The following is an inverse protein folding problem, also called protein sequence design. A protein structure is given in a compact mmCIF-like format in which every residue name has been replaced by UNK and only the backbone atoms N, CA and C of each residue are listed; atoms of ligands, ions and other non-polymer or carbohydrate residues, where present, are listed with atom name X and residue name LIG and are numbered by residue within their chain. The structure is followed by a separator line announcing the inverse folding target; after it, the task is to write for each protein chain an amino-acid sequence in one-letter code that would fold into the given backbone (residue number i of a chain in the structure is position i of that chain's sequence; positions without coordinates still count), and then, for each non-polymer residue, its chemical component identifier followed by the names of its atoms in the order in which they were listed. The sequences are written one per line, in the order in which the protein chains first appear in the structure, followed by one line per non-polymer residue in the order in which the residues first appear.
data_IF_229152840971
#
_entry.id   IF_229152840971
#
_cell.length_a   1.000
_cell.length_b   1.000
_cell.length_c   1.000
_cell.angle_alpha   90.00
_cell.angle_beta   90.00
_cell.angle_gamma   90.00
#
_symmetry.space_group_name_H-M   'P 1'
#
loop_
_entity.id
_entity.type
_entity.pdbx_description
1 polymer ?
#
# COMPACT_ATOMS: atom_id res chain seq x y z
N UNK A 1 -23.80 2.45 15.02
CA UNK A 1 -23.70 2.43 13.92
C UNK A 1 -25.32 3.03 13.76
N UNK A 2 -25.62 3.78 12.90
CA UNK A 2 -26.69 3.91 12.16
C UNK A 2 -27.65 3.28 11.87
N UNK A 3 -28.84 2.84 11.36
CA UNK A 3 -29.70 2.08 10.21
C UNK A 3 -28.53 2.59 8.73
N UNK A 4 -28.57 4.15 8.53
CA UNK A 4 -27.98 4.04 6.85
C UNK A 4 -26.52 3.72 7.40
N UNK A 5 -25.63 4.32 8.34
CA UNK A 5 -24.61 4.21 8.36
C UNK A 5 -24.32 2.35 8.17
N UNK A 6 -25.11 1.75 9.01
CA UNK A 6 -25.02 0.02 8.45
C UNK A 6 -25.11 -0.45 7.13
N UNK A 7 -26.03 0.16 6.28
CA UNK A 7 -25.90 -0.38 4.74
C UNK A 7 -25.63 0.56 4.19
N UNK A 8 -24.56 1.42 4.15
CA UNK A 8 -23.64 2.40 3.37
C UNK A 8 -22.33 1.27 4.06
N UNK A 9 -21.86 0.80 5.09
CA UNK A 9 -20.85 -0.08 5.35
C UNK A 9 -21.10 -1.59 4.97
N UNK A 10 -22.23 -1.93 4.92
CA UNK A 10 -22.96 -3.22 3.73
C UNK A 10 -22.29 -3.38 2.33
N UNK A 11 -22.65 -2.24 1.92
CA UNK A 11 -22.32 -2.21 0.81
C UNK A 11 -20.97 -1.53 -0.15
N UNK A 12 -20.16 -0.43 0.78
CA UNK A 12 -18.58 -0.45 0.94
C UNK A 12 -17.79 -2.02 1.42
N UNK A 13 -18.58 -2.86 1.74
CA UNK A 13 -17.73 -3.99 1.66
C UNK A 13 -17.72 -4.86 0.79
N UNK A 14 -18.86 -4.64 0.06
CA UNK A 14 -19.21 -5.39 -1.02
C UNK A 14 -18.42 -5.04 -2.55
N UNK A 15 -18.10 -4.13 -2.02
CA UNK A 15 -17.30 -2.79 -3.38
C UNK A 15 -15.93 -3.69 -3.17
N UNK A 16 -15.70 -3.60 -1.93
CA UNK A 16 -14.06 -3.52 -1.72
C UNK A 16 -13.35 -5.08 -1.66
N UNK A 17 -14.36 -6.15 -1.99
CA UNK A 17 -14.39 -7.23 -1.92
C UNK A 17 -14.61 -7.32 -3.67
N UNK A 18 -14.79 -6.52 -4.55
CA UNK A 18 -14.49 -6.82 -6.04
C UNK A 18 -13.32 -5.86 -6.35
N UNK A 19 -12.03 -6.25 -6.64
CA UNK A 19 -11.27 -5.34 -6.84
C UNK A 19 -10.94 -4.74 -8.28
N UNK A 20 -11.83 -5.17 -9.11
CA UNK A 20 -12.24 -4.36 -10.27
C UNK A 20 -12.85 -2.99 -9.93
N UNK A 21 -13.80 -2.91 -8.83
CA UNK A 21 -14.62 -1.98 -8.79
C UNK A 21 -12.97 -0.66 -8.10
N UNK A 22 -12.36 -1.35 -6.73
CA UNK A 22 -11.03 -0.85 -6.02
C UNK A 22 -10.58 0.16 -6.97
N UNK A 23 -9.87 -0.80 -7.59
CA UNK A 23 -8.19 -0.82 -8.06
C UNK A 23 -8.44 -0.52 -9.75
N UNK A 24 -9.55 -0.98 -10.30
CA UNK A 24 -9.99 -1.14 -11.52
C UNK A 24 -8.64 -1.99 -12.72
N UNK A 25 -9.17 -2.26 -13.78
CA UNK A 25 -8.61 -2.95 -15.01
C UNK A 25 -7.12 -2.48 -14.87
N UNK A 26 -6.10 -3.15 -14.00
CA UNK A 26 -4.55 -2.82 -14.45
C UNK A 26 -4.50 -4.42 -15.62
N UNK A 27 -3.87 -4.42 -16.47
CA UNK A 27 -3.73 -5.48 -17.49
C UNK A 27 -2.39 -5.83 -17.59
N UNK A 28 -1.63 -5.14 -16.17
CA UNK A 28 0.08 -5.53 -16.36
C UNK A 28 0.09 -6.24 -15.08
N UNK A 29 -1.05 -5.94 -14.05
CA UNK A 29 -0.84 -6.68 -12.59
C UNK A 29 -0.67 -7.67 -12.45
N UNK A 30 -1.74 -8.07 -13.34
CA UNK A 30 -1.73 -9.87 -13.54
C UNK A 30 -0.74 -11.12 -13.93
N UNK A 31 -0.46 -10.59 -14.85
CA UNK A 31 0.84 -11.27 -15.63
C UNK A 31 1.99 -10.74 -15.17
N UNK A 32 2.58 -9.49 -14.57
CA UNK A 32 3.10 -9.56 -13.29
C UNK A 32 3.27 -10.26 -12.41
N UNK A 33 2.16 -10.24 -11.35
CA UNK A 33 1.92 -11.70 -10.36
C UNK A 33 2.02 -12.64 -10.85
N UNK A 34 2.08 -13.62 -12.19
CA UNK A 34 2.29 -14.81 -12.65
C UNK A 34 3.98 -15.17 -12.89
N UNK A 35 4.27 -14.06 -13.74
CA UNK A 35 6.02 -13.56 -13.85
C UNK A 35 6.57 -13.98 -12.35
N UNK A 36 6.12 -13.12 -11.95
CA UNK A 36 7.22 -13.32 -10.33
C UNK A 36 6.32 -14.69 -9.60
N UNK A 37 5.66 -15.03 -9.56
CA UNK A 37 5.24 -16.66 -9.17
C UNK A 37 5.90 -17.93 -9.79
N UNK A 38 6.20 -17.57 -11.02
CA UNK A 38 7.12 -19.00 -12.10
C UNK A 38 8.44 -18.83 -11.73
N UNK A 39 8.69 -17.75 -10.41
CA UNK A 39 10.54 -18.11 -9.77
C UNK A 39 11.50 -18.15 -11.11
N UNK A 40 11.50 -18.53 -12.52
CA UNK A 40 12.42 -18.59 -13.30
C UNK A 40 13.07 -17.36 -14.65
N UNK A 41 12.44 -16.65 -14.52
CA UNK A 41 13.28 -15.62 -15.88
C UNK A 41 12.84 -13.89 -15.04
N UNK A 42 13.57 -13.17 -14.60
CA UNK A 42 13.63 -11.82 -14.36
C UNK A 42 13.35 -11.30 -15.76
N UNK A 43 13.76 -11.82 -16.77
CA UNK A 43 13.34 -11.24 -18.07
C UNK A 43 12.10 -10.85 -18.50
N UNK A 44 11.22 -11.98 -18.34
CA UNK A 44 10.07 -11.67 -18.39
C UNK A 44 9.09 -10.41 -17.10
N UNK A 45 9.77 -10.18 -16.32
CA UNK A 45 9.69 -9.02 -15.58
C UNK A 45 10.18 -8.23 -16.05
N UNK A 46 11.29 -8.07 -16.16
CA UNK A 46 11.62 -6.97 -17.52
C UNK A 46 10.63 -6.47 -18.37
N UNK A 47 10.30 -7.21 -19.49
CA UNK A 47 9.52 -7.40 -20.45
C UNK A 47 8.28 -6.47 -20.00
N UNK A 48 7.75 -7.00 -19.34
CA UNK A 48 6.26 -6.67 -18.75
C UNK A 48 6.43 -5.30 -17.95
N UNK A 49 7.26 -5.23 -17.11
CA UNK A 49 7.47 -3.90 -16.72
C UNK A 49 7.79 -2.48 -17.98
N UNK A 50 8.92 -3.10 -18.71
CA UNK A 50 9.55 -2.13 -19.90
C UNK A 50 8.24 -1.92 -20.88
N UNK A 51 6.72 -2.60 -21.27
CA UNK A 51 5.67 -2.37 -21.74
C UNK A 51 5.02 -0.86 -21.58
N UNK A 52 5.30 -0.55 -20.26
CA UNK A 52 4.72 0.67 -19.27
C UNK A 52 6.07 1.90 -18.80
N UNK A 53 6.55 2.86 -20.05
CA UNK A 53 7.73 3.38 -19.53
C UNK A 53 7.22 4.27 -17.91
N UNK A 54 6.07 4.56 -17.38
CA UNK A 54 5.96 4.92 -16.94
C UNK A 54 6.27 4.17 -15.14
N UNK A 55 5.50 3.32 -15.13
CA UNK A 55 6.17 2.48 -14.39
C UNK A 55 7.73 1.97 -14.22
N UNK A 56 8.19 1.83 -15.52
CA UNK A 56 9.65 1.66 -15.29
C UNK A 56 10.51 3.05 -14.76
N UNK A 57 10.07 4.04 -15.17
CA UNK A 57 10.60 4.84 -14.44
C UNK A 57 10.31 5.05 -13.15
N UNK A 58 9.30 5.07 -12.63
CA UNK A 58 8.58 4.17 -11.18
C UNK A 58 9.17 3.53 -10.48
N UNK A 59 9.58 2.62 -10.83
CA UNK A 59 10.78 1.14 -10.39
C UNK A 59 12.36 1.92 -10.12
N UNK A 60 12.82 2.58 -11.36
CA UNK A 60 14.00 2.91 -11.13
C UNK A 60 13.94 4.01 -10.51
N UNK A 61 13.32 4.60 -9.93
CA UNK A 61 13.20 5.95 -8.78
C UNK A 61 13.16 5.27 -7.30
N UNK A 62 12.63 4.18 -7.42
CA UNK A 62 12.35 3.64 -6.14
C UNK A 62 13.49 2.45 -5.76
N UNK A 63 14.33 2.41 -6.87
CA UNK A 63 15.28 1.34 -6.18
C UNK A 63 16.44 2.55 -5.76
N UNK A 64 16.08 3.82 -6.07
CA UNK A 64 16.48 5.01 -5.58
C UNK A 64 16.60 5.55 -4.40
N UNK A 65 15.64 5.33 -3.65
CA UNK A 65 15.26 6.36 -2.57
C UNK A 65 14.73 5.14 -1.89
N UNK A 66 15.06 3.82 -1.51
CA UNK A 66 15.44 3.19 -0.46
C UNK A 66 16.42 3.26 0.55
N UNK A 67 17.25 3.93 -0.45
CA UNK A 67 18.94 3.83 -0.39
C UNK A 67 19.07 4.79 1.05
N UNK A 68 18.96 4.41 2.48
CA UNK A 68 19.80 5.05 3.42
C UNK A 68 20.87 5.63 3.02
N UNK A 69 20.89 6.95 3.55
CA UNK A 69 21.77 7.74 3.72
C UNK A 69 23.25 7.00 4.13
N UNK A 70 24.21 6.78 3.51
CA UNK A 70 25.49 6.58 4.00
C UNK A 70 25.67 4.77 2.99
N UNK A 71 24.55 4.12 2.75
CA UNK A 71 24.98 2.86 2.09
C UNK A 71 25.66 3.02 0.67
N UNK A 72 26.99 3.17 0.27
CA UNK A 72 27.21 3.31 -0.60
C UNK A 72 27.21 2.14 -1.70
N UNK A 73 25.98 1.94 -2.16
CA UNK A 73 25.12 1.29 -3.28
C UNK A 73 25.35 1.73 -4.04
N UNK A 74 26.06 1.57 -5.60
CA UNK A 74 25.92 2.04 -6.97
C UNK A 74 24.36 2.52 -7.50
N UNK A 75 23.64 3.67 -7.64
CA UNK A 75 22.67 4.20 -7.95
C UNK A 75 22.11 3.48 -9.16
N UNK A 76 21.40 2.33 -9.05
CA UNK A 76 20.88 1.89 -10.30
C UNK A 76 20.76 2.84 -11.67
N UNK A 77 21.10 2.09 -12.57
CA UNK A 77 21.59 3.19 -13.89
C UNK A 77 20.62 2.44 -15.39
N UNK A 78 20.61 0.99 -14.88
CA UNK A 78 19.00 0.60 -16.04
C UNK A 78 18.00 0.03 -15.28
N UNK A 79 16.64 -0.07 -15.85
CA UNK A 79 15.44 -1.32 -15.28
C UNK A 79 16.17 -2.41 -15.11
N UNK A 80 16.78 -3.30 -15.92
CA UNK A 80 17.41 -4.35 -14.90
C UNK A 80 18.06 -4.19 -13.63
N UNK A 81 18.85 -3.51 -13.44
CA UNK A 81 19.19 -3.30 -12.30
C UNK A 81 18.59 -2.95 -11.46
N UNK A 82 17.88 -2.35 -11.24
CA UNK A 82 16.65 -1.85 -10.65
C UNK A 82 15.82 -2.65 -10.06
N UNK A 83 15.12 -3.61 -11.19
CA UNK A 83 14.22 -4.86 -10.80
C UNK A 83 15.08 -5.90 -9.65
N UNK A 84 16.09 -6.20 -10.46
CA UNK A 84 18.07 -7.00 -9.52
C UNK A 84 17.37 -6.73 -8.01
N UNK A 85 17.82 -5.40 -8.11
CA UNK A 85 17.91 -4.91 -6.51
C UNK A 85 16.76 -5.13 -6.12
N UNK A 86 15.57 -4.26 -6.38
CA UNK A 86 14.28 -4.32 -6.04
C UNK A 86 13.96 -5.53 -5.04
N UNK A 87 14.48 -6.99 -5.98
CA UNK A 87 13.62 -8.04 -6.15
C UNK A 87 12.33 -8.36 -5.90
N UNK A 88 11.81 -9.30 -6.65
CA UNK A 88 10.50 -10.07 -6.68
C UNK A 88 9.15 -9.44 -5.65
N UNK A 89 9.74 -9.62 -4.63
CA UNK A 89 8.32 -9.11 -3.78
C UNK A 89 7.75 -7.45 -3.67
N UNK A 90 9.37 -6.69 -3.75
CA UNK A 90 9.07 -5.30 -3.42
C UNK A 90 8.61 -4.75 -5.30
N UNK A 91 8.62 -5.62 -6.25
CA UNK A 91 8.74 -4.85 -8.05
C UNK A 91 6.85 -5.16 -7.71
N UNK A 92 6.44 -6.17 -7.48
CA UNK A 92 4.96 -6.22 -7.23
C UNK A 92 4.10 -5.00 -6.45
N UNK A 93 5.23 -4.93 -5.15
CA UNK A 93 4.23 -3.99 -3.93
C UNK A 93 4.21 -2.54 -4.78
N UNK A 94 5.72 -2.26 -5.20
CA UNK A 94 5.26 -0.69 -5.95
C UNK A 94 4.89 -1.07 -6.97
N UNK A 95 4.74 -1.78 -8.31
CA UNK A 95 4.29 -1.61 -9.19
C UNK A 95 2.14 -1.46 -8.93
N UNK A 96 1.62 -2.30 -7.69
CA UNK A 96 0.28 -2.26 -7.33
C UNK A 96 0.30 -0.78 -6.79
N UNK A 97 1.33 -0.01 -6.13
CA UNK A 97 1.13 1.29 -5.36
C UNK A 97 1.08 2.19 -6.08
N UNK A 98 2.01 1.95 -7.73
CA UNK A 98 1.96 2.67 -8.76
C UNK A 98 0.61 2.97 -9.52
N UNK A 99 -0.06 1.65 -10.00
CA UNK A 99 -1.51 1.73 -10.28
C UNK A 99 -2.42 1.99 -9.18
N UNK A 100 -2.61 2.00 -8.03
CA UNK A 100 -3.14 2.20 -7.15
C UNK A 100 -3.37 4.06 -7.06
N UNK A 101 -2.11 4.63 -7.16
CA UNK A 101 -1.93 5.74 -7.05
C UNK A 101 -2.80 6.58 -8.03
N UNK A 102 -2.47 5.89 -9.40
CA UNK A 102 -3.57 6.52 -10.84
C UNK A 102 -4.89 6.37 -10.26
N UNK A 103 -4.80 5.50 -10.72
CA UNK A 103 -6.71 5.33 -9.71
C UNK A 103 -6.65 6.38 -8.89
N UNK A 104 -6.28 6.54 -7.86
CA UNK A 104 -6.70 7.69 -6.47
C UNK A 104 -6.76 8.92 -7.47
N UNK A 105 -6.47 9.49 -8.34
CA UNK A 105 -5.77 10.57 -9.00
C UNK A 105 -7.17 10.89 -9.77
N UNK A 106 -7.36 9.45 -10.68
CA UNK A 106 -9.01 9.84 -11.35
C UNK A 106 -10.24 10.02 -10.31
N UNK A 107 -10.35 9.41 -9.29
CA UNK A 107 -11.27 9.47 -8.51
C UNK A 107 -12.25 11.22 -8.91
N UNK A 108 -13.36 11.16 -8.29
CA UNK A 108 -14.49 12.14 -8.36
C UNK A 108 -14.06 13.29 -6.90
N UNK A 109 -14.32 14.37 -7.60
CA UNK A 109 -14.32 15.13 -5.86
C UNK A 109 -15.64 15.11 -5.02
N UNK A 110 -15.56 15.24 -4.06
CA UNK A 110 -14.14 15.57 -2.93
C UNK A 110 -12.92 14.50 -2.76
N UNK A 111 -13.59 12.94 -3.29
CA UNK A 111 -12.82 11.80 -2.54
C UNK A 111 -11.00 12.16 -3.23
N UNK A 112 -11.07 12.70 -4.20
CA UNK A 112 -9.91 12.95 -4.85
C UNK A 112 -8.76 14.02 -4.01
N UNK A 113 -9.58 14.83 -3.77
CA UNK A 113 -9.02 15.33 -2.36
C UNK A 113 -8.54 15.04 -0.99
N UNK A 114 -9.47 14.20 -0.79
CA UNK A 114 -9.34 13.30 0.72
C UNK A 114 -7.82 12.25 0.30
N UNK A 115 -7.74 11.50 -0.83
CA UNK A 115 -7.29 10.35 -0.72
C UNK A 115 -5.77 11.05 -0.97
N UNK A 116 -5.27 12.05 -2.10
CA UNK A 116 -4.55 12.76 -2.06
C UNK A 116 -3.77 13.12 -0.58
N UNK A 117 -4.41 13.41 0.67
CA UNK A 117 -4.02 13.60 1.73
C UNK A 117 -3.72 12.50 2.43
N UNK A 118 -4.12 11.24 2.44
CA UNK A 118 -3.90 9.78 2.56
C UNK A 118 -2.46 9.58 2.12
N UNK A 119 -2.72 9.66 0.56
CA UNK A 119 -1.34 9.34 -0.16
C UNK A 119 0.08 10.01 0.43
N UNK A 120 -0.35 11.55 0.39
CA UNK A 120 0.74 12.31 1.10
C UNK A 120 1.53 11.67 2.45
N UNK A 121 0.49 11.46 3.49
CA UNK A 121 0.56 10.89 4.54
C UNK A 121 1.73 9.36 4.35
N UNK A 122 1.22 8.68 3.57
CA UNK A 122 1.40 6.89 3.26
C UNK A 122 3.03 7.43 2.83
N UNK A 123 3.71 8.10 1.97
CA UNK A 123 4.68 8.93 1.40
C UNK A 123 5.66 9.05 2.47
N UNK A 124 5.32 9.78 3.40
CA UNK A 124 5.79 10.94 4.61
C UNK A 124 5.49 9.81 5.61
N UNK A 125 5.25 8.77 5.76
CA UNK A 125 5.56 7.39 6.46
C UNK A 125 6.29 6.39 6.24
N UNK A 126 6.33 6.76 4.71
CA UNK A 126 7.82 5.29 4.34
C UNK A 126 8.91 6.39 4.27
N UNK A 127 8.93 7.47 4.19
CA UNK A 127 10.68 8.58 3.96
C UNK A 127 10.54 7.99 5.71
N UNK A 128 10.20 8.31 6.48
CA UNK A 128 10.55 7.87 8.22
C UNK A 128 10.59 6.66 8.65
N UNK A 129 9.88 5.66 7.92
CA UNK A 129 9.90 4.53 8.52
C UNK A 129 11.96 4.10 8.04
N UNK A 130 12.37 4.37 6.96
CA UNK A 130 13.27 4.07 6.35
C UNK A 130 13.99 4.94 7.12
N UNK A 131 14.25 6.24 7.45
CA UNK A 131 14.95 6.85 8.47
C UNK A 131 15.49 6.15 10.12
N UNK A 132 14.05 5.91 10.04
CA UNK A 132 13.91 5.05 11.60
C UNK A 132 14.82 3.92 11.74
N UNK A 133 14.93 3.03 10.41
CA UNK A 133 15.84 1.84 10.67
C UNK A 133 16.91 2.07 10.77
N UNK A 134 17.48 3.45 9.83
CA UNK A 134 19.14 3.82 9.99
C UNK A 134 19.73 4.61 11.22
N UNK A 135 18.53 4.53 12.45
CA UNK A 135 19.44 4.92 13.77
C UNK A 135 19.31 3.70 14.37
N UNK A 136 18.23 2.77 14.35
CA UNK A 136 18.43 1.61 14.84
C UNK A 136 19.77 0.70 14.07
N UNK A 137 21.03 0.75 14.88
CA UNK A 137 22.15 0.13 14.63
C UNK A 137 21.91 -1.37 14.79
N UNK A 138 22.17 -2.13 14.04
CA UNK A 138 22.35 -3.87 14.26
C UNK A 138 21.14 -4.93 13.76
N UNK A 139 20.13 -3.66 13.49
CA UNK A 139 18.73 -4.65 12.69
C UNK A 139 19.31 -5.47 11.55
N UNK A 140 18.76 -6.07 10.73
CA UNK A 140 19.43 -7.53 9.72
C UNK A 140 18.22 -6.81 8.75
N UNK A 141 17.72 -5.99 8.72
CA UNK A 141 16.33 -5.46 7.84
C UNK A 141 16.02 -4.82 5.85
N UNK A 142 15.55 -5.54 5.41
CA UNK A 142 15.71 -5.00 4.39
C UNK A 142 15.16 -3.69 4.39
N UNK A 143 16.08 -1.92 3.74
CA UNK A 143 14.72 -0.72 3.71
C UNK A 143 13.92 -0.68 2.90
N UNK A 144 14.11 -1.87 1.70
CA UNK A 144 13.00 -1.62 0.40
C UNK A 144 11.80 -2.33 0.83
N UNK A 145 11.88 -3.36 2.06
CA UNK A 145 10.85 -4.16 2.58
C UNK A 145 10.21 -2.84 3.56
N UNK A 146 11.03 -2.53 4.00
CA UNK A 146 10.42 -1.42 5.24
C UNK A 146 9.52 -0.49 4.25
N UNK A 147 9.84 0.22 3.59
CA UNK A 147 9.50 1.33 2.48
C UNK A 147 8.60 0.57 1.66
N UNK A 148 8.36 -0.51 1.10
CA UNK A 148 7.12 -0.96 0.68
C UNK A 148 6.17 -1.32 1.62
N UNK A 149 6.25 -1.85 3.09
CA UNK A 149 5.23 -2.02 4.21
C UNK A 149 4.92 -0.61 4.40
N UNK A 150 5.37 0.74 4.54
CA UNK A 150 5.11 1.99 4.80
C UNK A 150 4.20 1.84 4.08
N UNK A 151 4.37 2.25 2.47
CA UNK A 151 3.58 2.55 1.44
C UNK A 151 1.90 2.07 1.60
N UNK A 152 1.35 0.91 2.91
CA UNK A 152 0.14 0.34 3.11
C UNK A 152 -0.15 0.82 3.94
N UNK A 153 0.36 1.85 5.16
CA UNK A 153 0.31 2.38 6.36
C UNK A 153 -1.37 3.05 6.48
N UNK A 154 -1.66 2.94 5.20
CA UNK A 154 -3.20 3.57 6.11
C UNK A 154 -4.29 3.16 4.43
N UNK A 155 -4.23 1.96 3.87
CA UNK A 155 -4.40 1.47 2.86
C UNK A 155 -6.19 0.94 3.04
N UNK A 156 -6.27 0.74 4.62
CA UNK A 156 -7.49 0.47 4.37
C UNK A 156 -8.51 1.76 4.26
N UNK A 157 -8.08 3.26 4.68
CA UNK A 157 -8.54 4.33 3.97
C UNK A 157 -8.99 4.64 2.80
N UNK A 158 -7.47 4.25 2.31
CA UNK A 158 -7.69 4.68 0.60
C UNK A 158 -8.59 3.43 -0.11
N UNK A 159 -8.63 2.54 0.36
CA UNK A 159 -9.70 1.78 -0.59
C UNK A 159 -10.85 2.24 -0.39
N UNK A 160 -11.63 2.49 0.98
CA UNK A 160 -12.52 2.64 1.58
C UNK A 160 -13.04 3.95 0.97
N UNK A 161 -12.11 4.89 0.73
CA UNK A 161 -12.38 6.02 -0.26
C UNK A 161 -12.78 5.85 -1.34
N UNK A 162 -12.14 4.79 -2.03
CA UNK A 162 -12.23 4.50 -3.61
C UNK A 162 -13.57 3.93 -3.66
N UNK A 163 -14.11 2.88 -2.53
CA UNK A 163 -15.37 2.39 -2.68
C UNK A 163 -16.08 2.96 -2.28
N UNK A 164 -16.42 4.21 -1.28
CA UNK A 164 -17.45 5.38 -1.23
C UNK A 164 -17.17 6.00 -2.43
N UNK A 165 -16.57 6.25 -3.18
CA UNK A 165 -16.55 7.30 -4.73
C UNK A 165 -17.54 6.48 -5.44
N UNK A 166 -16.91 5.02 -5.57
CA UNK A 166 -17.78 4.65 -6.50
C UNK A 166 -19.22 4.47 -6.20
N UNK A 167 -19.49 3.24 -4.89
CA UNK A 167 -20.92 4.21 -4.27
C UNK A 167 -21.82 5.20 -4.23
N UNK A 168 -20.84 6.36 -4.06
CA UNK A 168 -21.59 7.29 -4.47
C UNK A 168 -21.79 7.62 -6.05
N UNK A 169 -21.09 7.42 -7.20
CA UNK A 169 -21.35 7.58 -8.49
C UNK A 169 -22.28 6.34 -8.77
N UNK A 170 -22.44 5.50 -8.34
CA UNK A 170 -23.41 4.25 -8.39
C UNK A 170 -24.85 4.45 -7.74
N UNK A 171 -24.92 5.40 -7.16
CA UNK A 171 -25.97 5.44 -6.23
C UNK A 171 -26.98 7.22 -6.85
N UNK A 172 -28.32 6.79 -6.45
CA UNK A 172 -28.95 8.19 -7.09
C UNK A 172 -28.98 9.13 -6.04
N UNK A 173 -29.13 8.31 -4.86
CA UNK A 173 -28.59 9.67 -3.41
C UNK A 173 -26.80 9.44 -3.25
N UNK A 174 -26.79 10.75 -3.30
CA UNK A 174 -24.98 11.22 -2.47
C UNK A 174 -24.94 11.03 -0.86
N UNK A 175 -24.02 10.22 -0.37
CA UNK A 175 -24.09 10.13 1.20
C UNK A 175 -23.24 10.80 2.02
N UNK A 176 -23.59 11.27 2.87
CA UNK A 176 -22.96 12.47 3.10
C UNK A 176 -21.29 11.98 3.90
N UNK A 177 -20.85 12.95 3.70
CA UNK A 177 -19.46 12.97 3.95
C UNK A 177 -19.17 12.69 5.71
N UNK A 178 -20.03 13.21 6.70
CA UNK A 178 -20.22 12.69 8.14
C UNK A 178 -20.48 11.19 7.95
N UNK A 179 -21.14 10.75 7.76
CA UNK A 179 -21.56 9.05 7.77
C UNK A 179 -20.08 8.50 7.39
N UNK A 180 -19.60 8.98 5.76
CA UNK A 180 -18.24 8.48 5.38
C UNK A 180 -17.25 8.50 6.63
N UNK A 181 -17.12 9.51 7.18
CA UNK A 181 -16.15 9.77 8.21
C UNK A 181 -16.09 8.96 9.32
N UNK A 182 -17.13 9.01 9.66
CA UNK A 182 -18.28 8.35 11.41
C UNK A 182 -17.64 6.58 10.69
N UNK A 183 -17.67 5.84 9.49
CA UNK A 183 -17.63 4.38 9.12
C UNK A 183 -16.15 4.36 9.04
N UNK A 184 -14.92 5.84 8.47
CA UNK A 184 -13.59 5.14 8.32
C UNK A 184 -13.14 5.10 10.14
N UNK A 185 -14.04 6.06 10.58
CA UNK A 185 -12.81 6.44 11.78
C UNK A 185 -13.43 4.86 12.88
N UNK A 186 -14.65 4.49 13.11
CA UNK A 186 -14.94 3.61 14.18
C UNK A 186 -14.68 2.13 13.10
N UNK A 187 -14.56 2.10 12.14
CA UNK A 187 -14.41 0.74 11.21
C UNK A 187 -13.21 0.37 10.51
N UNK A 188 -11.95 1.53 10.88
CA UNK A 188 -10.71 1.34 10.13
C UNK A 188 -9.92 -0.23 9.85
N UNK A 189 -10.49 -0.48 11.46
CA UNK A 189 -9.43 -2.36 11.07
C UNK A 189 -9.82 -2.86 10.52
N UNK A 190 -11.72 -3.35 10.72
CA UNK A 190 -12.48 -3.66 9.23
C UNK A 190 -12.28 -3.66 8.39
N UNK A 191 -12.16 -2.60 7.82
CA UNK A 191 -12.42 -1.92 6.44
C UNK A 191 -10.85 -2.18 5.74
N UNK A 192 -9.70 -2.12 6.79
CA UNK A 192 -8.25 -2.27 6.60
C UNK A 192 -7.79 -4.29 6.22
N UNK A 193 -8.20 -4.65 6.93
CA UNK A 193 -8.01 -6.15 6.75
C UNK A 193 -8.64 -6.83 5.86
N UNK A 194 -10.45 -6.30 5.57
CA UNK A 194 -11.09 -7.37 4.38
C UNK A 194 -10.60 -6.39 3.10
N UNK A 195 -9.80 -5.18 2.85
CA UNK A 195 -8.89 -4.73 1.87
C UNK A 195 -8.06 -5.76 1.30
N UNK A 196 -7.31 -6.43 2.34
CA UNK A 196 -5.79 -7.15 2.37
C UNK A 196 -6.37 -8.25 1.62
N UNK A 197 -7.41 -9.12 2.42
CA UNK A 197 -7.95 -10.37 2.19
C UNK A 197 -8.49 -10.41 0.72
N UNK A 198 -9.28 -9.18 -0.34
CA UNK A 198 -9.80 -9.01 -0.98
C UNK A 198 -8.78 -8.59 -2.19
N UNK A 199 -8.06 -8.01 -2.12
CA UNK A 199 -6.67 -7.99 -3.04
C UNK A 199 -5.57 -8.75 -3.09
N UNK A 200 -5.45 -9.74 -2.45
CA UNK A 200 -4.77 -10.99 -2.36
C UNK A 200 -3.71 -10.70 -2.53
N UNK A 201 -2.45 -9.12 -2.10
CA UNK A 201 -1.64 -8.80 -2.44
C UNK A 201 -0.44 -9.64 -2.62
N UNK A 202 0.08 -10.01 -1.14
CA UNK A 202 0.95 -10.53 -0.63
C UNK A 202 0.77 -10.81 1.14
N UNK A 203 0.85 -12.32 1.40
CA UNK A 203 0.87 -12.62 2.41
C UNK A 203 1.47 -12.18 3.51
N UNK A 204 2.57 -11.99 3.39
CA UNK A 204 4.31 -11.79 4.13
C UNK A 204 3.92 -10.06 4.45
N UNK A 205 3.44 -9.26 3.53
CA UNK A 205 3.16 -7.57 3.45
C UNK A 205 1.76 -7.50 4.74
N UNK A 206 0.85 -8.24 4.46
CA UNK A 206 -0.17 -8.48 5.32
C UNK A 206 -0.07 -9.15 6.89
N UNK A 207 0.86 -9.79 7.06
CA UNK A 207 1.33 -10.16 8.06
C UNK A 207 2.19 -9.26 8.92
N UNK A 208 3.27 -8.61 8.10
CA UNK A 208 3.96 -7.60 8.69
C UNK A 208 3.04 -6.11 8.78
N UNK A 209 2.14 -5.70 8.53
CA UNK A 209 1.08 -5.25 8.39
C UNK A 209 0.42 -5.09 9.83
N UNK A 210 0.49 -6.02 10.36
CA UNK A 210 -0.71 -6.60 11.29
C UNK A 210 0.58 -6.14 12.51
N UNK A 211 1.63 -6.59 12.39
CA UNK A 211 2.97 -6.21 13.03
C UNK A 211 2.71 -4.92 13.58
N UNK A 212 2.73 -4.08 12.51
CA UNK A 212 3.19 -2.93 12.42
C UNK A 212 2.07 -2.10 13.39
N UNK A 213 0.84 -2.54 12.85
CA UNK A 213 -0.57 -1.94 13.69
C UNK A 213 -0.47 -2.45 15.23
N UNK A 214 0.27 -3.74 15.55
CA UNK A 214 0.11 -4.31 17.48
C UNK A 214 -1.52 -4.96 17.07
N UNK A 215 -1.31 -5.60 16.08
CA UNK A 215 -2.59 -6.64 15.99
C UNK A 215 -1.97 -8.07 16.19
N UNK A 216 -0.79 -8.06 15.52
CA UNK A 216 -0.33 -9.20 16.03
C UNK A 216 0.73 -9.12 16.90
N UNK A 217 1.65 -9.92 17.54
CA UNK A 217 3.03 -10.49 18.02
C UNK A 217 3.42 -11.16 17.06
N UNK A 218 5.05 -10.88 17.22
CA UNK A 218 6.56 -11.00 16.89
C UNK A 218 7.84 -11.91 17.29
N UNK A 219 8.09 -12.87 17.46
CA UNK A 219 9.31 -12.66 17.99
C UNK A 219 10.59 -12.49 17.21
N UNK A 220 10.58 -11.90 16.21
CA UNK A 220 11.57 -12.14 14.87
C UNK A 220 11.44 -10.59 15.53
N UNK A 221 13.14 -10.16 15.74
CA UNK A 221 13.53 -8.82 15.74
C UNK A 221 13.85 -8.06 14.87
N UNK A 222 14.13 -8.67 13.46
CA UNK A 222 14.31 -8.02 12.55
C UNK A 222 12.83 -8.24 11.28
N UNK A 223 11.78 -7.73 12.23
CA UNK A 223 10.78 -7.50 11.58
C UNK A 223 10.64 -6.00 11.18
N UNK A 224 10.24 -5.92 9.79
CA UNK A 224 9.97 -4.72 9.20
C UNK A 224 8.71 -4.10 10.11
N UNK A 225 7.73 -4.89 10.27
CA UNK A 225 7.01 -4.50 11.20
C UNK A 225 6.98 -4.06 12.27
N UNK A 226 8.04 -4.44 13.25
CA UNK A 226 8.32 -3.36 14.16
C UNK A 226 8.64 -2.42 14.02
N UNK A 227 9.52 -1.86 13.10
CA UNK A 227 10.23 -0.60 12.81
C UNK A 227 9.22 0.02 12.12
N UNK A 228 8.18 -0.10 11.35
CA UNK A 228 6.86 0.58 11.33
C UNK A 228 5.94 0.94 12.25
N UNK A 229 5.34 -0.20 12.89
CA UNK A 229 5.48 -0.06 14.46
C UNK A 229 5.75 1.41 15.22
N UNK A 230 6.63 1.56 15.19
CA UNK A 230 7.36 2.90 16.10
C UNK A 230 7.38 3.97 15.45
N UNK A 231 6.97 4.05 13.72
CA UNK A 231 6.64 5.05 13.36
C UNK A 231 5.61 5.52 13.50
N UNK A 232 4.68 4.37 13.52
CA UNK A 232 3.09 4.70 13.65
C UNK A 232 2.51 5.05 14.86
N UNK A 233 3.42 4.62 15.91
CA UNK A 233 3.21 4.66 17.35
C UNK A 233 3.35 6.00 17.57
N UNK A 234 4.73 6.91 16.91
CA UNK A 234 4.88 8.30 17.60
C UNK A 234 3.61 9.41 16.83
N UNK A 235 3.22 9.01 15.81
CA UNK A 235 2.17 9.56 15.05
C UNK A 235 1.21 9.29 15.38
N UNK A 236 0.65 8.40 16.23
CA UNK A 236 -0.65 8.23 16.65
C UNK A 236 -1.65 7.68 15.41
N UNK A 237 -1.03 6.62 15.19
CA UNK A 237 -1.47 5.67 13.78
C UNK A 237 -2.00 4.51 14.11
N UNK A 238 -1.84 4.06 15.29
CA UNK A 238 -1.95 2.65 15.19
C UNK A 238 -3.63 2.11 15.11
N UNK A 239 -3.77 1.01 14.68
CA UNK A 239 -4.89 0.64 14.78
C UNK A 239 -4.99 0.29 16.06
N UNK A 240 -4.42 -0.55 16.49
CA UNK A 240 -4.20 -0.99 18.04
C UNK A 240 -3.07 -0.41 18.70
N UNK A 241 -3.39 0.97 19.71
CA UNK A 241 -2.36 1.41 20.55
C UNK A 241 -1.75 0.47 22.00
N UNK A 242 -0.23 0.64 22.44
CA UNK A 242 0.48 0.11 22.62
C UNK A 242 -0.27 0.24 24.23
#
# INVERSE_FOLDING_TARGET
MTDLEQQVFTQVRAIIANEEQVIGRRGILIPLKKAILAEGDIRNVIDIISSDPALSAHMLMRSNSAQASGVVNPKSRSLKDALIRLGQVNIYRYAFTFYLKERLDELPQPYKKLVQGYWKLTESIAADAVDSLVEMKGMDVDPDEVQTLALFSVFGQIIALTAFAYLNASSEESFPLSVIKSLIDNQQQTLTIEAFEALDLDQDLRQEFMIAHNLRQTRNPNSPGLILRRVLSMRGLLLNPL
#
